data_IF_894291581769
#
_entry.id   IF_894291581769
#
_cell.length_a   1.000
_cell.length_b   1.000
_cell.length_c   1.000
_cell.angle_alpha   90.00
_cell.angle_beta   90.00
_cell.angle_gamma   90.00
#
_symmetry.space_group_name_H-M   'P 1'
#
loop_
_entity.id
_entity.type
_entity.pdbx_description
1 polymer ?
#
# COMPACT_ATOMS: atom_id res chain seq x y z
N UNK A 1 0.12 9.11 -20.48
CA UNK A 1 1.11 8.26 -19.65
C UNK A 1 0.41 7.87 -18.43
N UNK A 2 -0.37 6.99 -18.09
CA UNK A 2 -0.35 6.63 -17.06
C UNK A 2 0.76 6.36 -16.32
N UNK A 3 1.62 6.80 -15.25
CA UNK A 3 2.98 6.03 -14.62
C UNK A 3 2.44 5.00 -13.75
N UNK A 4 2.82 3.45 -14.44
CA UNK A 4 2.39 2.67 -13.44
C UNK A 4 4.00 2.75 -12.30
N UNK A 5 3.29 3.19 -11.27
CA UNK A 5 4.42 3.02 -10.38
C UNK A 5 4.86 1.92 -9.48
N UNK A 6 5.87 1.17 -9.55
CA UNK A 6 6.03 0.26 -8.75
C UNK A 6 6.67 0.47 -7.08
N UNK A 7 6.33 -0.49 -6.77
CA UNK A 7 6.72 -0.80 -4.97
C UNK A 7 7.89 -1.82 -5.12
N UNK A 8 8.78 -1.36 -4.03
CA UNK A 8 9.12 -2.61 -3.50
C UNK A 8 9.64 -2.34 -2.10
N UNK A 9 10.06 -3.47 -1.33
CA UNK A 9 9.82 -3.95 -0.25
C UNK A 9 10.85 -4.63 0.22
N UNK A 10 11.94 -4.82 1.41
CA UNK A 10 12.26 -5.80 2.00
C UNK A 10 11.71 -6.61 2.92
N UNK A 11 11.58 -8.33 2.73
CA UNK A 11 10.78 -9.04 3.33
C UNK A 11 12.28 -9.52 4.26
N UNK A 12 12.20 -9.34 5.13
CA UNK A 12 13.60 -9.98 6.20
C UNK A 12 13.64 -11.03 6.39
N UNK A 13 12.11 -11.71 6.47
CA UNK A 13 12.01 -13.37 7.22
C UNK A 13 12.59 -14.07 5.89
N UNK A 14 12.88 -13.79 4.37
CA UNK A 14 13.34 -14.33 3.28
C UNK A 14 14.94 -13.73 2.84
N UNK A 15 14.91 -13.00 3.20
CA UNK A 15 16.19 -11.96 2.84
C UNK A 15 16.08 -11.90 1.24
N UNK A 16 14.91 -11.17 0.74
CA UNK A 16 14.72 -10.84 -0.27
C UNK A 16 14.23 -9.68 -0.25
N UNK A 17 13.88 -9.01 -1.87
CA UNK A 17 13.56 -7.75 -2.52
C UNK A 17 12.06 -8.04 -2.94
N UNK A 18 11.22 -7.91 -2.77
CA UNK A 18 9.45 -8.08 -3.70
C UNK A 18 9.01 -6.65 -4.43
N UNK A 19 9.34 -6.50 -5.25
CA UNK A 19 9.09 -6.09 -6.43
C UNK A 19 7.64 -6.06 -6.62
N UNK A 20 6.54 -4.92 -6.97
CA UNK A 20 5.08 -4.71 -6.99
C UNK A 20 4.77 -4.14 -8.46
N UNK A 21 4.22 -4.47 -9.32
CA UNK A 21 3.83 -3.08 -10.02
C UNK A 21 2.78 -3.61 -11.41
N UNK A 22 2.10 -2.93 -12.53
CA UNK A 22 1.71 -3.57 -13.52
C UNK A 22 2.10 -4.56 -14.20
N UNK A 23 1.92 -5.33 -14.56
CA UNK A 23 2.31 -6.76 -16.02
C UNK A 23 2.00 -5.66 -17.68
N UNK A 24 2.81 -6.27 -17.96
CA UNK A 24 2.40 -5.92 -19.90
C UNK A 24 0.93 -5.78 -20.29
N UNK A 25 0.10 -6.33 -19.75
CA UNK A 25 -1.57 -5.64 -19.87
C UNK A 25 -2.23 -5.43 -18.88
N UNK A 26 -1.23 -4.46 -18.01
CA UNK A 26 -1.78 -3.77 -16.78
C UNK A 26 -2.63 -3.96 -15.23
N UNK A 27 -2.84 -5.60 -15.50
CA UNK A 27 -2.84 -6.51 -14.28
C UNK A 27 -1.68 -6.02 -13.49
N UNK A 28 -2.08 -5.81 -11.98
CA UNK A 28 -0.86 -6.20 -10.80
C UNK A 28 -0.04 -7.69 -11.14
N UNK A 29 1.29 -7.41 -11.02
CA UNK A 29 1.63 -8.30 -10.71
C UNK A 29 3.05 -8.31 -9.66
N UNK A 30 4.23 -9.23 -9.70
CA UNK A 30 4.69 -9.16 -8.44
C UNK A 30 5.97 -9.79 -8.77
N UNK A 31 7.04 -9.75 -8.46
CA UNK A 31 8.34 -10.74 -8.72
C UNK A 31 9.42 -10.65 -7.56
N UNK A 32 10.42 -11.91 -6.74
CA UNK A 32 11.28 -11.51 -6.11
C UNK A 32 12.55 -11.19 -6.39
N UNK A 33 13.10 -10.49 -6.12
CA UNK A 33 14.44 -10.40 -5.95
C UNK A 33 15.37 -10.63 -5.03
N UNK A 34 16.99 -11.53 -5.72
CA UNK A 34 18.07 -12.00 -4.75
C UNK A 34 19.14 -10.99 -5.04
N UNK A 35 19.58 -9.86 -4.30
CA UNK A 35 20.75 -9.09 -3.99
C UNK A 35 21.81 -9.91 -3.87
N UNK A 36 22.79 -9.62 -4.52
CA UNK A 36 24.08 -10.36 -3.85
C UNK A 36 25.04 -9.19 -4.40
N UNK A 37 25.85 -8.82 -3.68
CA UNK A 37 26.91 -7.18 -3.72
C UNK A 37 26.13 -6.54 -5.15
N UNK A 38 26.71 -6.44 -5.87
CA UNK A 38 26.18 -5.39 -6.74
C UNK A 38 24.83 -5.71 -7.45
N UNK A 39 25.14 -7.14 -8.05
CA UNK A 39 23.59 -7.35 -8.93
C UNK A 39 22.45 -8.26 -8.30
N UNK A 40 21.44 -7.79 -8.82
CA UNK A 40 19.94 -8.59 -8.51
C UNK A 40 19.92 -9.67 -9.59
N UNK A 41 19.43 -10.45 -8.84
CA UNK A 41 18.37 -11.76 -9.84
C UNK A 41 17.32 -11.88 -9.13
N UNK A 42 16.38 -12.19 -10.55
CA UNK A 42 14.71 -12.54 -10.34
C UNK A 42 14.55 -13.44 -10.41
N UNK A 43 13.43 -13.98 -9.74
CA UNK A 43 12.44 -15.29 -9.84
C UNK A 43 11.52 -15.29 -10.94
N UNK A 44 10.63 -16.13 -10.86
CA UNK A 44 9.49 -15.81 -12.07
C UNK A 44 8.38 -15.15 -11.50
N UNK A 45 8.12 -14.02 -12.27
CA UNK A 45 7.03 -13.04 -11.87
C UNK A 45 5.40 -13.56 -12.10
N UNK A 46 4.80 -13.16 -11.10
CA UNK A 46 3.00 -13.44 -10.99
C UNK A 46 2.72 -12.57 -11.33
N UNK A 47 0.96 -12.34 -12.08
CA UNK A 47 0.12 -11.75 -12.10
C UNK A 47 -0.91 -12.35 -11.17
N UNK A 48 -1.37 -11.17 -10.33
CA UNK A 48 -2.35 -11.74 -9.15
C UNK A 48 -3.38 -10.88 -9.28
N UNK A 49 -3.76 -9.58 -9.67
CA UNK A 49 -5.16 -8.88 -9.82
C UNK A 49 -5.66 -9.11 -10.64
N UNK A 50 -7.21 -9.26 -10.19
CA UNK A 50 -8.05 -9.87 -11.06
C UNK A 50 -8.54 -8.39 -11.89
N UNK A 51 -8.05 -7.11 -11.48
CA UNK A 51 -8.48 -6.21 -12.96
C UNK A 51 -7.34 -6.28 -13.47
N UNK A 52 -7.47 -5.85 -15.10
CA UNK A 52 -6.44 -5.61 -16.52
C UNK A 52 -6.41 -4.51 -16.03
N UNK A 53 -6.24 -3.32 -15.59
CA UNK A 53 -6.02 -1.85 -15.16
C UNK A 53 -5.90 -1.59 -13.68
N UNK A 54 -4.79 -1.90 -13.13
CA UNK A 54 -3.66 -1.91 -11.84
C UNK A 54 -2.81 -1.03 -11.31
N UNK A 55 -3.18 0.20 -10.94
CA UNK A 55 -1.81 1.38 -10.66
C UNK A 55 -1.52 1.58 -9.11
N UNK A 56 -0.36 2.44 -9.13
CA UNK A 56 -0.12 3.31 -7.96
C UNK A 56 0.22 2.11 -6.65
N UNK A 57 1.13 1.36 -7.02
CA UNK A 57 1.50 0.04 -5.66
C UNK A 57 2.70 1.03 -4.66
N UNK A 58 2.00 0.52 -3.61
CA UNK A 58 2.69 0.78 -2.40
C UNK A 58 2.64 -0.83 -1.68
N UNK A 59 3.51 -0.67 -1.29
CA UNK A 59 3.84 -2.13 -0.12
C UNK A 59 4.56 -2.18 1.36
N UNK A 60 4.39 -2.78 1.93
CA UNK A 60 4.77 -2.93 3.52
C UNK A 60 4.93 -4.04 4.13
N UNK A 61 5.96 -4.44 4.37
CA UNK A 61 6.58 -5.75 5.32
C UNK A 61 5.90 -5.68 6.25
N UNK A 62 4.97 -6.98 6.98
CA UNK A 62 4.75 -7.26 8.27
C UNK A 62 5.42 -7.92 8.53
N UNK A 63 6.50 -7.87 9.77
CA UNK A 63 7.52 -8.39 10.25
C UNK A 63 6.77 -9.62 11.62
N UNK A 64 5.73 -9.42 11.89
CA UNK A 64 4.76 -10.16 12.97
C UNK A 64 4.34 -11.61 12.06
N UNK A 65 3.66 -11.12 11.05
CA UNK A 65 2.76 -11.76 10.15
C UNK A 65 4.09 -12.74 8.76
N UNK A 66 5.06 -11.96 8.90
CA UNK A 66 5.81 -12.33 8.16
C UNK A 66 5.27 -12.63 6.34
N UNK A 67 5.18 -11.39 6.45
CA UNK A 67 4.42 -11.16 4.25
C UNK A 67 3.82 -9.79 4.42
N UNK A 68 3.96 -9.31 3.60
CA UNK A 68 3.66 -7.98 2.93
C UNK A 68 2.39 -7.91 2.39
N UNK A 69 1.68 -6.86 3.14
CA UNK A 69 0.98 -5.97 2.42
C UNK A 69 1.13 -5.41 0.79
N UNK A 70 1.00 -5.69 -0.21
CA UNK A 70 0.57 -5.00 -1.81
C UNK A 70 -0.45 -3.97 -1.20
N UNK A 71 -0.95 -2.88 -1.57
CA UNK A 71 -1.75 -2.00 -2.08
C UNK A 71 -2.04 -1.13 -3.41
N UNK A 72 -2.56 -1.12 -4.45
CA UNK A 72 -2.56 -1.10 -5.58
C UNK A 72 -4.34 -0.18 -5.70
N UNK A 73 -4.51 0.66 -6.88
CA UNK A 73 -5.87 1.03 -7.51
C UNK A 73 -6.29 0.35 -8.43
N UNK A 74 -7.67 -0.12 -8.11
CA UNK A 74 -7.56 -1.41 -9.11
C UNK A 74 -8.98 -0.94 -10.09
N UNK A 75 -9.09 -1.21 -11.59
CA UNK A 75 -10.50 -0.90 -11.72
C UNK A 75 -11.44 -2.07 -12.20
N UNK A 76 -12.50 -1.99 -11.07
CA UNK A 76 -13.28 -2.88 -10.59
C UNK A 76 -14.42 -2.48 -11.35
N UNK A 77 -15.41 -3.00 -12.49
CA UNK A 77 -16.36 -2.76 -13.25
C UNK A 77 -16.53 -1.22 -13.45
N UNK A 78 -15.03 -0.69 -14.06
CA UNK A 78 -15.75 0.44 -14.78
C UNK A 78 -14.96 1.80 -13.22
N UNK A 79 -15.41 1.49 -12.16
CA UNK A 79 -15.14 2.06 -11.32
C UNK A 79 -13.29 1.68 -10.67
N UNK A 80 -12.94 2.48 -10.52
CA UNK A 80 -11.26 2.98 -9.45
C UNK A 80 -11.73 2.32 -8.34
N UNK A 81 -10.96 1.71 -7.81
CA UNK A 81 -11.46 1.18 -6.14
C UNK A 81 -9.44 0.89 -5.62
N UNK A 82 -9.56 0.73 -4.15
CA UNK A 82 -8.53 0.33 -3.48
C UNK A 82 -8.41 -1.21 -2.91
N UNK A 83 -7.58 -1.80 -3.84
CA UNK A 83 -7.85 -3.08 -3.90
C UNK A 83 -5.85 -3.26 -3.02
N UNK A 84 -6.20 -4.11 -2.40
CA UNK A 84 -4.73 -5.41 -1.79
C UNK A 84 -4.72 -6.49 -1.92
N UNK A 85 -3.82 -7.26 -1.47
CA UNK A 85 -3.03 -8.76 -1.47
C UNK A 85 -2.29 -8.43 -0.37
N UNK A 86 -2.41 -10.43 0.15
CA UNK A 86 -1.13 -10.22 1.14
C UNK A 86 -0.52 -11.28 0.23
N UNK A 87 1.19 -11.00 -0.10
CA UNK A 87 1.55 -11.80 -0.56
C UNK A 87 3.10 -12.34 0.70
N UNK A 88 3.53 -13.67 0.16
CA UNK A 88 3.95 -14.19 1.00
C UNK A 88 5.58 -15.05 -0.24
N UNK A 89 7.02 -14.16 0.41
CA UNK A 89 7.76 -14.74 -0.42
C UNK A 89 8.67 -16.46 -0.18
N UNK A 90 8.56 -17.24 -0.23
CA UNK A 90 9.81 -18.31 -0.38
C UNK A 90 11.34 -18.52 -1.43
N UNK A 91 11.70 -18.47 -0.83
CA UNK A 91 13.18 -18.49 -1.76
C UNK A 91 12.77 -18.08 -2.64
N UNK A 92 12.90 -18.01 -4.16
CA UNK A 92 12.58 -16.78 -5.88
C UNK A 92 11.18 -16.91 -5.77
N UNK A 93 10.08 -17.16 -5.32
CA UNK A 93 9.20 -17.63 -5.42
C UNK A 93 7.94 -16.81 -4.88
N UNK A 94 6.69 -16.05 -5.49
CA UNK A 94 5.96 -15.26 -4.42
C UNK A 94 4.58 -15.64 -4.63
N UNK A 95 4.08 -15.90 -3.82
CA UNK A 95 2.25 -16.23 -3.75
C UNK A 95 1.94 -15.22 -2.84
N UNK A 96 0.35 -15.24 -3.45
CA UNK A 96 -0.74 -13.90 -2.86
C UNK A 96 -2.21 -14.72 -2.29
N UNK A 97 -2.62 -14.26 -1.52
CA UNK A 97 -3.82 -14.48 -0.97
C UNK A 97 -4.76 -13.82 -1.85
N UNK A 98 -5.76 -13.90 -1.79
CA UNK A 98 -7.50 -13.24 -2.06
C UNK A 98 -7.16 -11.80 -2.31
N UNK A 99 -7.76 -11.68 -3.67
CA UNK A 99 -7.44 -9.98 -3.37
C UNK A 99 -8.96 -9.45 -2.50
N UNK A 100 -8.44 -8.07 -2.08
CA UNK A 100 -9.57 -7.54 -0.36
C UNK A 100 -9.38 -6.19 -1.47
N UNK A 101 -10.88 -5.54 -1.29
CA UNK A 101 -10.79 -4.28 -1.46
C UNK A 101 -11.40 -3.62 0.01
N UNK A 102 -10.23 -2.46 0.01
CA UNK A 102 -10.08 -1.78 1.44
C UNK A 102 -11.11 -0.33 1.22
N UNK A 103 -11.15 0.14 0.01
CA UNK A 103 -12.35 1.04 -0.51
C UNK A 103 -13.10 0.67 -1.31
N UNK A 104 -14.46 0.70 -0.73
CA UNK A 104 -15.87 0.68 -1.79
C UNK A 104 -15.93 2.04 -2.65
N UNK A 105 -15.39 3.23 -2.63
CA UNK A 105 -15.68 4.21 -2.91
C UNK A 105 -14.52 4.52 -4.17
N UNK A 106 -14.79 5.68 -4.97
CA UNK A 106 -13.85 5.51 -5.74
C UNK A 106 -12.69 6.42 -5.47
N UNK A 107 -11.30 5.29 -5.50
CA UNK A 107 -10.12 6.24 -5.03
C UNK A 107 -9.07 6.59 -6.36
N UNK A 108 -10.10 6.91 -7.86
CA UNK A 108 -8.92 6.94 -8.66
C UNK A 108 -7.82 8.49 -8.72
N UNK A 109 -6.64 7.90 -9.42
CA UNK A 109 -5.83 8.65 -9.24
C UNK A 109 -4.96 9.12 -7.98
N UNK A 110 -5.32 8.28 -7.25
CA UNK A 110 -4.60 8.58 -5.91
C UNK A 110 -4.00 7.20 -5.42
N UNK A 111 -2.15 7.36 -4.85
CA UNK A 111 -1.69 6.93 -3.85
C UNK A 111 -2.02 6.55 -3.27
N UNK A 112 -2.69 4.96 -2.75
CA UNK A 112 -2.42 5.01 -1.27
C UNK A 112 -0.71 4.70 -0.51
N UNK A 113 -0.46 5.10 0.42
CA UNK A 113 0.66 5.06 1.62
C UNK A 113 0.35 3.88 2.20
N UNK A 114 1.26 2.71 2.40
CA UNK A 114 1.26 1.88 3.12
C UNK A 114 2.14 1.98 4.11
N UNK A 115 1.94 1.64 5.48
CA UNK A 115 2.98 1.23 6.53
C UNK A 115 2.96 0.46 7.35
N UNK A 116 4.28 0.04 8.68
CA UNK A 116 3.80 -1.40 9.02
C UNK A 116 3.99 -0.65 10.38
N UNK A 117 3.68 -0.79 11.64
CA UNK A 117 3.61 -0.37 13.01
C UNK A 117 4.19 -1.44 13.61
N UNK A 118 5.41 -1.53 13.98
CA UNK A 118 5.83 -2.56 14.70
C UNK A 118 5.80 -3.14 16.02
N UNK A 119 5.12 -1.91 16.42
CA UNK A 119 4.76 -2.21 18.33
C UNK A 119 3.72 -2.48 18.27
N UNK A 120 2.65 -1.87 17.35
CA UNK A 120 1.12 -2.05 17.50
C UNK A 120 0.91 -3.95 16.71
N UNK A 121 2.31 -4.31 15.72
CA UNK A 121 1.93 -4.90 14.69
C UNK A 121 0.73 -5.07 14.22
N UNK A 122 0.42 -4.02 13.08
CA UNK A 122 -0.50 -3.44 12.64
C UNK A 122 -0.17 -3.04 11.33
N UNK A 123 -0.72 -3.17 10.35
CA UNK A 123 -0.63 -2.10 8.51
C UNK A 123 -1.58 -0.90 8.86
N UNK A 124 -1.41 0.41 8.34
CA UNK A 124 -2.11 1.44 7.95
C UNK A 124 -1.74 1.53 6.68
N UNK A 125 -3.04 1.87 6.19
CA UNK A 125 -3.16 2.63 4.75
C UNK A 125 -4.08 3.73 4.91
N UNK A 126 -3.41 4.67 4.24
CA UNK A 126 -3.34 6.12 3.84
C UNK A 126 -3.64 6.31 2.67
N UNK A 127 -5.48 6.85 2.13
CA UNK A 127 -6.08 6.50 0.94
C UNK A 127 -6.66 7.82 0.93
N UNK A 128 -7.01 8.46 -0.23
CA UNK A 128 -8.22 9.36 -0.35
C UNK A 128 -9.23 8.56 -1.03
N UNK A 129 -10.26 8.87 -0.85
CA UNK A 129 -11.81 8.92 -1.51
C UNK A 129 -12.04 10.43 -2.25
N UNK A 130 -12.30 9.88 -3.65
CA UNK A 130 -12.67 10.87 -4.72
C UNK A 130 -14.63 11.65 -4.36
N UNK A 131 -15.07 10.37 -4.39
CA UNK A 131 -16.86 10.50 -4.26
C UNK A 131 -17.06 11.84 -2.98
N UNK A 132 -16.24 11.49 -2.04
CA UNK A 132 -16.42 12.65 -1.01
C UNK A 132 -14.95 12.62 -0.76
N UNK A 133 -14.36 14.01 -1.13
CA UNK A 133 -13.36 14.14 -1.09
C UNK A 133 -12.52 14.27 0.26
N UNK A 134 -11.71 13.07 1.34
CA UNK A 134 -11.77 12.63 2.50
C UNK A 134 -10.57 11.79 1.97
N UNK A 135 -10.11 12.04 3.11
CA UNK A 135 -8.63 11.33 3.27
C UNK A 135 -9.13 10.78 4.45
N UNK A 136 -8.41 9.12 4.64
CA UNK A 136 -8.62 8.06 5.17
C UNK A 136 -7.13 7.34 6.30
N UNK A 137 -7.30 7.22 7.14
CA UNK A 137 -6.22 6.08 7.93
C UNK A 137 -7.18 4.76 8.10
N UNK A 138 -7.10 3.25 7.68
CA UNK A 138 -7.12 1.88 7.49
C UNK A 138 -6.08 1.01 8.14
N UNK A 139 -6.45 0.89 9.84
CA UNK A 139 -5.97 0.01 10.06
C UNK A 139 -6.03 -2.01 9.84
N UNK A 140 -5.14 -2.14 9.52
CA UNK A 140 -5.03 -3.74 9.26
C UNK A 140 -4.02 -4.69 9.80
N UNK A 141 -5.00 -5.94 9.86
CA UNK A 141 -4.65 -7.32 10.34
C UNK A 141 -3.94 -8.04 9.71
N UNK A 142 -2.53 -8.39 9.15
CA UNK A 142 -2.40 -9.72 8.71
C UNK A 142 -2.96 -10.89 9.31
N UNK A 143 -3.53 -12.09 8.92
CA UNK A 143 -3.95 -13.87 9.13
C UNK A 143 -3.55 -14.39 8.31
N UNK A 144 -2.70 -15.24 8.31
CA UNK A 144 -2.37 -16.32 7.36
C UNK A 144 -1.91 -15.26 5.51
N UNK A 145 -3.05 -15.96 4.59
CA UNK A 145 -2.85 -15.25 3.49
C UNK A 145 -4.05 -13.98 3.47
N UNK A 146 -4.74 -13.77 4.26
CA UNK A 146 -5.45 -12.37 4.45
C UNK A 146 -5.49 -11.64 5.17
N UNK A 147 -5.68 -10.06 4.51
CA UNK A 147 -6.31 -9.30 5.91
C UNK A 147 -7.48 -8.78 6.00
N UNK A 148 -7.37 -8.03 7.70
CA UNK A 148 -8.97 -8.06 8.15
C UNK A 148 -8.68 -6.57 8.36
N UNK A 149 -9.68 -5.13 8.29
CA UNK A 149 -9.91 -3.74 8.39
C UNK A 149 -10.81 -3.48 9.52
N UNK A 150 -10.09 -2.34 10.15
CA UNK A 150 -10.93 -1.69 11.27
C UNK A 150 -12.04 -0.53 10.64
N UNK A 151 -12.67 -0.24 10.90
CA UNK A 151 -13.33 1.20 10.56
C UNK A 151 -12.22 2.34 10.27
N UNK A 152 -12.25 2.98 8.96
CA UNK A 152 -11.89 4.06 8.31
C UNK A 152 -11.89 5.53 9.24
N UNK A 153 -10.97 5.94 9.64
CA UNK A 153 -10.55 7.23 10.06
C UNK A 153 -10.38 8.33 9.54
N UNK A 154 -11.34 9.62 9.58
CA UNK A 154 -10.43 10.61 8.55
C UNK A 154 -9.74 11.08 8.80
N UNK A 155 -8.78 12.14 8.58
CA UNK A 155 -8.05 12.28 8.38
C UNK A 155 -8.05 14.04 8.37
N UNK A 156 -7.66 14.96 8.81
CA UNK A 156 -7.81 16.12 9.02
C UNK A 156 -6.55 17.11 8.46
N UNK A 157 -6.11 16.77 6.80
CA UNK A 157 -5.23 17.34 6.16
C UNK A 157 -5.19 18.78 6.00
N UNK A 158 -4.33 19.37 5.65
CA UNK A 158 -3.97 20.87 5.25
C UNK A 158 -3.76 20.61 3.89
N UNK A 159 -4.22 21.58 3.02
CA UNK A 159 -4.36 21.70 1.78
C UNK A 159 -5.17 21.22 0.56
N UNK A 160 -5.44 21.94 -0.20
CA UNK A 160 -6.96 21.51 -1.27
C UNK A 160 -6.70 20.15 -1.79
N UNK A 161 -7.85 19.57 -1.51
CA UNK A 161 -7.95 17.80 -1.70
C UNK A 161 -8.82 17.51 -3.08
N UNK A 162 -9.12 18.71 -4.04
CA UNK A 162 -9.79 18.47 -5.04
C UNK A 162 -8.74 17.59 -6.69
N UNK A 163 -7.32 17.82 -6.27
CA UNK A 163 -6.66 16.72 -7.17
C UNK A 163 -5.72 15.85 -6.83
N UNK A 164 -5.00 15.14 -7.54
CA UNK A 164 -3.87 14.01 -7.79
C UNK A 164 -3.08 14.25 -6.33
N UNK A 165 -3.00 13.34 -5.24
CA UNK A 165 -2.23 13.14 -4.32
C UNK A 165 -1.67 11.68 -3.93
N UNK A 166 -0.46 11.87 -4.20
CA UNK A 166 -0.15 10.30 -2.82
C UNK A 166 0.38 10.25 -1.95
N UNK A 167 0.20 9.44 -1.11
CA UNK A 167 0.90 9.55 0.25
C UNK A 167 2.16 8.37 -0.08
N UNK A 168 3.49 8.57 0.88
CA UNK A 168 4.18 8.22 1.55
C UNK A 168 3.49 8.12 2.99
N UNK A 169 4.35 6.61 3.39
CA UNK A 169 4.41 6.73 4.97
C UNK A 169 5.33 5.49 5.56
N UNK A 170 5.80 5.85 6.69
CA UNK A 170 6.98 5.17 7.15
C UNK A 170 6.71 5.50 8.34
N UNK A 171 7.00 3.95 9.01
CA UNK A 171 7.10 4.02 10.77
C UNK A 171 8.13 3.92 11.11
N UNK A 172 8.02 5.25 12.59
CA UNK A 172 9.64 5.43 13.40
C UNK A 172 9.54 4.72 14.67
N UNK A 173 10.34 3.33 14.74
CA UNK A 173 9.52 2.86 15.94
C UNK A 173 10.24 3.03 17.06
N UNK A 174 10.97 4.54 16.74
CA UNK A 174 12.02 4.94 18.22
C UNK A 174 11.06 6.18 18.75
N UNK A 175 10.27 6.47 17.66
CA UNK A 175 9.14 7.90 18.26
C UNK A 175 8.27 7.00 18.58
N UNK A 176 7.53 5.57 18.05
CA UNK A 176 6.13 5.29 18.26
C UNK A 176 5.16 5.87 17.01
N UNK A 177 6.01 6.40 15.72
CA UNK A 177 4.85 7.11 15.21
C UNK A 177 4.90 6.67 13.73
N UNK A 178 4.28 7.19 12.72
CA UNK A 178 4.52 6.66 11.23
C UNK A 178 4.30 8.24 10.80
N UNK A 179 5.11 8.67 10.02
CA UNK A 179 5.73 10.17 9.06
C UNK A 179 4.98 9.49 8.04
N UNK A 180 3.98 10.62 7.81
CA UNK A 180 2.90 10.63 6.47
C UNK A 180 3.91 11.86 5.55
N UNK A 181 4.26 11.71 4.56
CA UNK A 181 4.23 12.61 3.83
C UNK A 181 3.00 12.74 2.03
N UNK A 182 2.60 13.89 2.12
CA UNK A 182 1.21 14.07 0.99
C UNK A 182 1.79 15.00 -0.01
N UNK A 183 1.49 15.12 -1.49
CA UNK A 183 1.14 16.01 -2.23
C UNK A 183 0.14 16.66 -2.24
N UNK A 184 -0.16 17.78 -2.47
CA UNK A 184 -1.78 18.76 -3.14
C UNK A 184 -1.13 19.45 -3.81
N UNK A 185 -2.01 19.46 -4.71
CA UNK A 185 -1.97 20.02 -6.43
C UNK A 185 -2.94 21.48 -5.79
N UNK A 186 -2.27 22.28 -5.33
CA UNK A 186 -2.87 23.42 -5.26
C UNK A 186 -2.74 24.66 -5.86
N UNK A 187 -3.04 25.75 -6.47
CA UNK A 187 -1.98 26.98 -7.24
C UNK A 187 -1.13 27.08 -6.89
N UNK A 188 -0.44 26.81 -5.86
CA UNK A 188 1.09 26.42 -5.29
C UNK A 188 1.82 25.12 -4.76
N UNK A 189 2.32 24.56 -5.88
CA UNK A 189 2.18 23.21 -5.60
C UNK A 189 3.45 22.84 -3.99
N UNK A 190 2.82 22.58 -3.49
CA UNK A 190 3.24 22.30 -1.96
C UNK A 190 3.93 20.69 -1.30
N UNK A 191 4.54 20.61 -0.79
CA UNK A 191 4.77 18.98 -0.54
C UNK A 191 4.28 19.66 1.23
N UNK A 192 3.47 18.39 1.65
CA UNK A 192 3.10 18.73 3.07
C UNK A 192 3.23 17.26 3.44
N UNK A 193 3.88 17.17 5.12
CA UNK A 193 4.22 16.31 5.64
C UNK A 193 2.77 15.90 7.01
N UNK A 194 2.59 15.10 7.65
CA UNK A 194 1.93 14.89 9.23
C UNK A 194 2.65 13.69 9.30
N UNK A 195 2.40 13.56 11.15
CA UNK A 195 2.62 12.63 11.45
C UNK A 195 1.40 11.96 11.99
N UNK A 196 1.40 11.02 11.87
CA UNK A 196 0.51 10.26 12.22
C UNK A 196 0.86 9.01 13.61
N UNK A 197 0.08 9.44 14.95
CA UNK A 197 0.12 8.25 15.55
C UNK A 197 -1.18 7.75 16.32
N UNK A 198 -0.42 6.24 15.96
CA UNK A 198 -1.66 5.10 16.07
C UNK A 198 -2.35 4.81 17.38
N UNK A 199 -3.18 6.02 17.60
CA UNK A 199 -3.62 5.46 18.91
C UNK A 199 -5.20 4.52 18.90
N UNK A 200 -4.17 2.62 18.51
CA UNK A 200 -5.10 1.69 18.86
C UNK A 200 -5.89 1.51 20.34
N UNK A 201 -7.35 2.35 20.01
CA UNK A 201 -8.20 1.91 20.98
C UNK A 201 -8.52 0.99 20.12
N UNK A 202 -9.52 -0.23 21.10
CA UNK A 202 -9.72 -1.21 20.39
C UNK A 202 -11.64 -1.25 19.49
N UNK A 203 -11.68 -0.19 19.64
CA UNK A 203 -13.07 0.47 18.78
C UNK A 203 -12.55 0.67 17.01
N UNK A 204 -11.34 0.68 17.08
CA UNK A 204 -10.88 1.29 15.82
C UNK A 204 -10.49 -0.26 14.58
N UNK A 205 -10.35 -1.77 15.54
CA UNK A 205 -10.26 -2.98 15.31
C UNK A 205 -11.25 -3.61 14.75
#
# INVERSE_FOLDING_TARGET
>A
YNGSMAAIVYDASASKVLIASSSSGAAGAAIVGTVSGTTISFGTAITYSTSNDSYYFSAAYDANAQKTLIVYDANISGVRRGACVVATVSGTSVTVGTEVLYSNFNTSNSNAGVSYDSDAKKLTIFFKETSTPQYNALVGTISGTSVTFGTPVALTLNGDLSTETGFVAAYDPTAGKTALIYATKTATTGLYYGVWTTGYTATNL
#
